data_IF_559282782404
#
_entry.id   IF_559282782404
#
_cell.length_a   1.000
_cell.length_b   1.000
_cell.length_c   1.000
_cell.angle_alpha   90.00
_cell.angle_beta   90.00
_cell.angle_gamma   90.00
#
_symmetry.space_group_name_H-M   'P 1'
#
loop_
_entity.id
_entity.type
_entity.pdbx_description
1 polymer ?
#
# COMPACT_ATOMS: atom_id res chain seq x y z
N UNK A 1 -9.54 -16.63 -3.10
CA UNK A 1 -8.62 -15.75 -2.64
C UNK A 1 -8.89 -14.30 -3.05
N UNK A 2 -9.26 -13.75 -1.51
CA UNK A 2 -9.07 -12.14 -1.49
C UNK A 2 -8.00 -11.45 -1.90
N UNK A 3 -7.73 -10.56 -3.10
CA UNK A 3 -6.87 -9.70 -3.26
C UNK A 3 -6.93 -8.55 -3.10
N UNK A 4 -6.24 -7.71 -2.42
CA UNK A 4 -6.22 -6.25 -2.75
C UNK A 4 -4.84 -5.41 -3.60
N UNK A 5 -4.58 -4.62 -3.84
CA UNK A 5 -3.84 -3.81 -4.46
C UNK A 5 -2.49 -2.87 -2.97
N UNK A 6 -1.45 -3.19 -3.55
CA UNK A 6 -0.56 -2.40 -2.54
C UNK A 6 0.44 -1.72 -3.37
N UNK A 7 0.72 -0.49 -3.05
CA UNK A 7 1.90 0.27 -3.42
C UNK A 7 2.86 0.16 -2.79
N UNK A 8 4.42 0.31 -3.60
CA UNK A 8 5.50 0.00 -2.99
C UNK A 8 5.90 1.78 -2.69
N UNK A 9 6.59 2.17 -1.28
CA UNK A 9 7.04 3.27 -0.89
C UNK A 9 8.29 2.97 -0.85
N UNK A 10 9.09 3.40 -1.59
CA UNK A 10 10.81 3.58 -0.91
C UNK A 10 11.12 5.01 -0.54
N UNK A 11 11.98 4.43 1.00
CA UNK A 11 12.36 5.55 1.40
C UNK A 11 13.81 5.54 1.41
N UNK A 12 14.27 6.63 0.84
CA UNK A 12 15.87 6.20 0.31
C UNK A 12 16.76 6.65 1.23
N UNK A 13 16.51 7.69 2.07
CA UNK A 13 17.22 8.57 3.28
C UNK A 13 17.24 7.23 4.47
N UNK A 14 16.28 6.25 4.45
CA UNK A 14 16.56 5.11 5.14
C UNK A 14 16.17 3.66 4.95
N UNK A 15 16.83 3.35 4.05
CA UNK A 15 16.76 2.56 2.88
C UNK A 15 15.86 1.44 3.09
N UNK A 16 14.75 1.78 3.30
CA UNK A 16 13.69 1.18 3.53
C UNK A 16 12.99 0.96 2.18
N UNK A 17 12.00 -0.45 2.00
CA UNK A 17 10.79 -0.36 1.05
C UNK A 17 9.70 -0.65 1.84
N UNK A 18 8.78 0.26 1.86
CA UNK A 18 7.24 -0.24 2.16
C UNK A 18 5.82 -0.44 1.54
N UNK A 19 5.27 -1.15 1.48
CA UNK A 19 3.72 -1.18 1.00
C UNK A 19 2.57 -0.76 2.03
N UNK A 20 2.17 0.23 0.54
CA UNK A 20 0.87 1.14 1.05
C UNK A 20 -0.28 0.23 0.72
N UNK A 21 -1.11 0.14 1.82
CA UNK A 21 -2.57 -0.79 0.99
C UNK A 21 -3.58 0.39 1.26
N UNK A 22 -4.04 0.54 0.50
CA UNK A 22 -5.59 1.55 0.50
C UNK A 22 -6.95 0.76 2.09
N UNK A 23 -7.16 0.66 2.70
CA UNK A 23 -8.58 0.58 3.34
C UNK A 23 -9.79 1.11 3.19
N UNK A 24 -10.65 1.10 2.76
CA UNK A 24 -11.67 1.86 2.58
C UNK A 24 -12.67 1.91 4.13
N UNK A 25 -12.77 0.78 4.51
CA UNK A 25 -13.23 1.04 6.41
C UNK A 25 -12.69 1.88 6.79
N UNK A 26 -11.32 1.86 7.05
CA UNK A 26 -10.22 2.77 8.04
C UNK A 26 -10.45 3.98 7.30
N UNK A 27 -10.82 4.22 6.13
CA UNK A 27 -10.47 5.60 5.43
C UNK A 27 -9.20 5.68 5.13
N UNK A 28 -8.45 4.79 5.36
CA UNK A 28 -6.66 5.12 5.45
C UNK A 28 -6.00 3.94 4.65
N UNK A 29 -4.67 4.36 4.84
CA UNK A 29 -3.56 3.34 4.06
C UNK A 29 -3.06 2.83 5.46
N UNK A 30 -2.69 1.49 5.18
CA UNK A 30 -1.61 0.33 6.11
C UNK A 30 -0.55 0.39 5.07
N UNK A 31 0.26 0.33 6.11
CA UNK A 31 1.86 0.26 5.95
C UNK A 31 2.29 -1.36 6.19
N UNK A 32 2.58 -1.72 5.65
CA UNK A 32 3.66 -2.75 5.39
C UNK A 32 5.04 -2.81 5.44
N UNK A 33 5.93 -4.01 5.39
CA UNK A 33 7.12 -4.03 5.83
C UNK A 33 7.40 -4.50 4.57
N UNK A 34 8.18 -4.47 3.38
CA UNK A 34 8.43 -4.47 2.02
C UNK A 34 9.77 -5.12 1.72
N UNK A 35 11.00 -4.73 2.72
CA UNK A 35 12.49 -4.82 2.27
C UNK A 35 12.81 -3.74 2.33
N UNK A 36 14.23 -4.02 2.36
CA UNK A 36 15.40 -2.72 2.02
C UNK A 36 15.51 -2.09 0.38
N UNK A 37 16.15 -0.96 0.05
CA UNK A 37 16.21 -0.53 -1.84
C UNK A 37 17.23 -1.77 -1.88
N UNK A 38 18.15 -2.17 -1.10
CA UNK A 38 19.33 -3.49 -1.43
C UNK A 38 18.94 -4.65 -1.91
N UNK A 39 18.04 -4.86 -1.20
CA UNK A 39 16.76 -6.24 -1.59
C UNK A 39 15.41 -5.98 -0.86
N UNK A 40 14.87 -5.54 -1.72
CA UNK A 40 13.56 -5.60 -1.97
C UNK A 40 12.78 -7.07 -2.04
N UNK A 41 12.07 -7.39 -1.50
CA UNK A 41 11.30 -8.38 -1.43
C UNK A 41 10.36 -8.93 -2.26
N UNK A 42 9.97 -7.93 -3.17
CA UNK A 42 9.05 -8.08 -3.82
C UNK A 42 9.29 -6.85 -5.19
N UNK A 43 8.39 -6.87 -6.30
CA UNK A 43 8.77 -6.48 -7.61
C UNK A 43 6.90 -6.12 -7.88
N UNK A 44 6.69 -4.71 -8.69
CA UNK A 44 5.58 -4.69 -9.40
C UNK A 44 5.11 -5.74 -10.02
N UNK A 45 4.05 -6.18 -10.20
CA UNK A 45 2.82 -7.14 -10.19
C UNK A 45 2.92 -8.41 -9.51
N UNK A 46 3.85 -8.65 -8.78
CA UNK A 46 4.01 -9.82 -7.92
C UNK A 46 2.81 -9.56 -7.09
N UNK A 47 2.25 -11.05 -6.41
CA UNK A 47 0.70 -11.13 -5.88
C UNK A 47 1.41 -11.72 -4.33
N UNK A 48 1.35 -11.48 -3.55
CA UNK A 48 2.11 -11.85 -1.74
C UNK A 48 1.25 -12.25 -1.06
N UNK A 49 1.51 -13.21 -0.40
CA UNK A 49 0.71 -13.66 0.63
C UNK A 49 0.93 -12.97 1.61
N UNK A 50 -0.18 -12.44 1.61
CA UNK A 50 0.13 -11.29 3.07
C UNK A 50 -1.68 -11.79 3.70
N UNK A 51 -1.78 -12.43 4.55
CA UNK A 51 -2.79 -12.07 5.15
C UNK A 51 -2.95 -10.52 6.04
N UNK A 52 -3.65 -9.68 5.44
CA UNK A 52 -4.03 -9.26 6.86
C UNK A 52 -5.67 -8.31 7.02
N UNK A 53 -6.13 -9.12 8.42
CA UNK A 53 -7.35 -8.95 9.07
C UNK A 53 -7.45 -7.23 9.42
N UNK A 54 -7.99 -6.00 8.96
CA UNK A 54 -8.73 -5.28 9.23
C UNK A 54 -9.66 -5.42 10.52
N UNK A 55 -9.60 -4.90 11.71
CA UNK A 55 -10.67 -4.88 12.34
C UNK A 55 -12.16 -3.97 12.04
N UNK A 56 -11.94 -3.40 11.18
CA UNK A 56 -13.43 -2.58 11.13
C UNK A 56 -13.51 -3.09 9.28
N UNK A 57 -13.11 -4.25 8.57
CA UNK A 57 -13.67 -5.05 7.78
C UNK A 57 -12.78 -5.28 6.11
N UNK A 58 -12.21 -5.15 6.39
CA UNK A 58 -10.61 -5.30 5.03
C UNK A 58 -9.92 -6.39 4.99
N UNK A 59 -10.36 -7.78 4.84
CA UNK A 59 -9.91 -8.76 5.04
C UNK A 59 -9.30 -9.62 3.71
N UNK A 60 -8.33 -9.87 3.16
CA UNK A 60 -7.53 -10.09 1.73
C UNK A 60 -6.89 -11.42 2.36
N UNK A 61 -6.43 -12.22 1.77
CA UNK A 61 -5.41 -13.12 2.06
C UNK A 61 -3.89 -12.60 1.19
N UNK A 62 -3.82 -11.99 -0.09
CA UNK A 62 -3.17 -11.67 -0.85
C UNK A 62 -3.17 -9.92 -1.24
N UNK A 63 -1.74 -9.17 -1.80
CA UNK A 63 -1.97 -8.06 -2.19
C UNK A 63 -1.08 -8.46 -3.61
N UNK A 64 -1.65 -7.68 -3.96
CA UNK A 64 -1.44 -7.42 -5.77
C UNK A 64 -0.32 -6.34 -5.64
N UNK A 65 0.45 -6.30 -5.91
CA UNK A 65 1.83 -5.14 -6.21
C UNK A 65 1.48 -4.25 -7.47
N UNK A 66 1.05 -3.04 -7.12
CA UNK A 66 1.14 -1.99 -8.40
C UNK A 66 1.92 -1.89 -8.97
N UNK A 67 2.06 -1.87 -10.63
CA UNK A 67 3.04 -1.30 -11.30
C UNK A 67 3.45 0.40 -10.92
N UNK A 68 2.77 0.81 -10.62
CA UNK A 68 2.71 2.12 -9.82
C UNK A 68 3.14 2.12 -8.68
N UNK A 69 4.00 3.14 -8.15
CA UNK A 69 4.48 3.31 -7.09
C UNK A 69 3.76 3.99 -6.09
N UNK A 70 3.62 4.25 -4.97
CA UNK A 70 3.17 4.67 -4.08
C UNK A 70 3.33 6.23 -4.20
N UNK A 71 2.29 7.36 -4.07
CA UNK A 71 2.13 8.81 -4.11
C UNK A 71 2.37 9.74 -3.13
N UNK A 72 3.49 10.05 -2.32
CA UNK A 72 2.88 11.15 -1.09
C UNK A 72 1.87 12.07 -1.20
N UNK A 73 1.15 12.68 -2.24
CA UNK A 73 0.04 13.17 -2.35
C UNK A 73 -1.32 12.63 -2.40
N UNK A 74 -1.00 11.22 -2.17
CA UNK A 74 -2.20 10.83 -1.85
C UNK A 74 -2.77 10.45 0.06
N UNK A 75 -1.55 10.50 0.96
CA UNK A 75 -1.65 10.80 1.83
C UNK A 75 -1.88 12.24 2.43
N UNK A 76 -2.92 12.42 3.34
CA UNK A 76 -3.16 14.09 3.77
C UNK A 76 -2.50 14.32 5.27
N UNK A 77 -2.10 15.44 5.82
CA UNK A 77 -1.55 15.65 6.70
C UNK A 77 -2.06 14.92 8.28
N UNK A 78 -3.13 14.11 8.41
CA UNK A 78 -3.46 13.10 8.73
C UNK A 78 -2.93 11.96 8.25
N UNK A 79 -1.38 11.49 8.72
CA UNK A 79 -0.92 10.22 8.07
C UNK A 79 -1.90 9.21 7.95
N UNK A 80 -1.72 8.56 7.08
CA UNK A 80 -2.11 7.13 6.70
C UNK A 80 -3.99 7.64 6.17
N UNK A 81 -4.31 8.84 6.09
CA UNK A 81 -5.71 8.90 5.77
C UNK A 81 -5.73 9.20 3.94
N UNK A 82 -7.03 8.76 3.66
CA UNK A 82 -6.71 8.90 1.82
C UNK A 82 -7.20 10.62 1.44
N UNK A 83 -6.59 10.94 0.63
CA UNK A 83 -6.28 12.07 -0.35
C UNK A 83 -7.14 12.71 -0.53
N UNK A 84 -7.63 13.52 -1.07
CA UNK A 84 -8.61 13.93 -2.97
C UNK A 84 -7.81 13.58 -3.60
N UNK A 85 -6.39 13.48 -3.68
CA UNK A 85 -5.53 13.33 -4.83
C UNK A 85 -5.96 11.76 -5.44
N UNK A 86 -5.78 10.75 -4.48
CA UNK A 86 -5.88 9.44 -4.22
C UNK A 86 -7.19 9.24 -4.61
N UNK A 87 -8.40 9.64 -3.68
CA UNK A 87 -10.01 9.62 -5.11
C UNK A 87 -10.06 9.95 -6.78
N UNK A 88 -9.24 10.42 -6.75
CA UNK A 88 -9.60 11.20 -7.98
C UNK A 88 -8.49 10.64 -8.87
N UNK A 89 -7.46 9.61 -8.59
CA UNK A 89 -6.38 8.66 -9.62
C UNK A 89 -7.33 7.56 -9.66
N UNK A 90 -8.02 7.10 -8.14
CA UNK A 90 -9.09 5.50 -8.24
C UNK A 90 -10.24 5.68 -9.23
N UNK A 91 -10.99 7.64 -8.85
CA UNK A 91 -11.66 7.03 -9.55
C UNK A 91 -11.35 7.49 -11.25
N UNK A 92 -10.65 7.41 -11.96
CA UNK A 92 -10.70 7.17 -13.66
C UNK A 92 -10.34 6.09 -13.90
#
# INVERSE_FOLDING_TARGET
>A
MTTTIGYLHTDTQRGTITLAVPCEPCRAFHWHGAGTVEQPYYSPGDLTDRRSHCHNGNNYSAITISPEPYRPEWVTPQRGRFSAAYRREVAR
#
